data_IF_963792125154
#
_entry.id   IF_963792125154
#
_cell.length_a   1.000
_cell.length_b   1.000
_cell.length_c   1.000
_cell.angle_alpha   90.00
_cell.angle_beta   90.00
_cell.angle_gamma   90.00
#
_symmetry.space_group_name_H-M   'P 1'
#
loop_
_entity.id
_entity.type
_entity.pdbx_description
1 polymer ?
#
# COMPACT_ATOMS: atom_id res chain seq x y z
N UNK A 1 -40.54 50.74 -25.66
CA UNK A 1 -40.58 48.91 -25.10
C UNK A 1 -39.33 48.66 -25.93
N UNK A 2 -38.31 47.88 -24.96
CA UNK A 2 -37.27 46.93 -24.76
C UNK A 2 -36.81 46.48 -23.92
N UNK A 3 -37.70 45.16 -24.10
CA UNK A 3 -37.12 44.36 -22.79
C UNK A 3 -35.89 43.22 -23.31
N UNK A 4 -35.32 43.91 -21.78
CA UNK A 4 -33.72 43.22 -21.55
C UNK A 4 -33.92 41.67 -21.26
N UNK A 5 -34.49 40.68 -22.32
CA UNK A 5 -34.61 39.55 -22.11
C UNK A 5 -33.37 38.84 -22.49
N UNK A 6 -32.59 39.11 -22.06
CA UNK A 6 -31.05 38.61 -22.45
C UNK A 6 -30.13 38.13 -20.98
N UNK A 7 -30.46 38.47 -19.72
CA UNK A 7 -29.49 38.18 -18.62
C UNK A 7 -30.21 36.68 -17.59
N UNK A 8 -31.56 36.61 -17.40
CA UNK A 8 -31.30 35.56 -16.95
C UNK A 8 -31.41 33.75 -17.66
N UNK A 9 -31.28 34.13 -18.93
CA UNK A 9 -31.03 32.95 -19.48
C UNK A 9 -29.63 32.39 -19.60
N UNK A 10 -28.84 33.35 -19.47
CA UNK A 10 -27.04 33.28 -19.43
C UNK A 10 -26.51 32.30 -17.68
N UNK A 11 -27.59 33.03 -17.10
CA UNK A 11 -27.38 32.48 -15.97
C UNK A 11 -27.55 31.02 -15.34
N UNK A 12 -29.10 30.92 -16.59
CA UNK A 12 -30.07 29.35 -16.10
C UNK A 12 -28.60 28.94 -16.72
N UNK A 13 -28.15 28.68 -18.19
CA UNK A 13 -27.14 28.06 -19.15
C UNK A 13 -25.77 27.46 -18.37
N UNK A 14 -25.28 28.56 -17.76
CA UNK A 14 -24.40 28.33 -16.45
C UNK A 14 -24.39 27.28 -15.70
N UNK A 15 -25.52 27.75 -15.18
CA UNK A 15 -26.34 26.28 -14.05
C UNK A 15 -26.13 24.61 -14.51
N UNK A 16 -27.14 24.91 -15.60
CA UNK A 16 -26.92 23.74 -16.56
C UNK A 16 -25.42 23.10 -16.49
N UNK A 17 -24.38 23.60 -17.44
CA UNK A 17 -23.07 23.35 -17.53
C UNK A 17 -22.38 22.27 -16.10
N UNK A 18 -23.22 22.99 -14.67
CA UNK A 18 -22.32 22.65 -13.52
C UNK A 18 -23.45 21.28 -12.92
N UNK A 19 -24.19 20.98 -13.80
CA UNK A 19 -24.83 20.15 -12.98
C UNK A 19 -24.25 18.43 -13.41
N UNK A 20 -23.92 18.47 -14.92
CA UNK A 20 -23.46 17.69 -15.30
C UNK A 20 -22.19 17.19 -15.33
N UNK A 21 -21.57 17.58 -14.03
CA UNK A 21 -20.08 17.20 -13.66
C UNK A 21 -19.76 15.46 -13.27
N UNK A 22 -20.23 14.53 -13.80
CA UNK A 22 -20.53 13.20 -13.58
C UNK A 22 -19.80 12.28 -14.42
N UNK A 23 -18.67 13.04 -14.90
CA UNK A 23 -17.47 12.13 -15.94
C UNK A 23 -16.70 11.31 -15.00
N UNK A 24 -16.75 10.36 -14.35
CA UNK A 24 -16.00 9.11 -13.64
C UNK A 24 -14.51 8.99 -14.82
N UNK A 25 -13.48 9.08 -14.58
CA UNK A 25 -12.50 8.61 -15.56
C UNK A 25 -12.76 6.96 -15.42
N UNK A 26 -12.86 6.15 -16.52
CA UNK A 26 -12.43 4.61 -16.57
C UNK A 26 -10.85 4.56 -15.62
N UNK A 27 -11.53 3.06 -14.92
CA UNK A 27 -10.60 3.01 -14.38
C UNK A 27 -8.75 2.76 -14.93
N UNK A 28 -9.18 2.51 -16.22
CA UNK A 28 -7.86 2.51 -17.27
C UNK A 28 -7.00 3.93 -17.31
N UNK A 29 -8.09 4.71 -17.54
CA UNK A 29 -8.04 6.03 -17.61
C UNK A 29 -7.29 6.67 -16.80
N UNK A 30 -7.80 6.71 -15.37
CA UNK A 30 -7.60 7.22 -13.97
C UNK A 30 -6.43 6.50 -13.70
N UNK A 31 -5.48 5.64 -13.56
CA UNK A 31 -4.34 4.72 -13.50
C UNK A 31 -3.18 5.24 -14.21
N UNK A 32 -3.45 6.03 -15.57
CA UNK A 32 -2.58 6.59 -16.20
C UNK A 32 -2.02 7.46 -15.28
N UNK A 33 -3.39 8.57 -14.61
CA UNK A 33 -2.71 9.57 -13.96
C UNK A 33 -2.87 9.13 -12.04
N UNK A 34 -3.11 8.13 -11.56
CA UNK A 34 -2.92 7.97 -10.87
C UNK A 34 -1.24 7.05 -10.49
N UNK A 35 -0.95 7.22 -11.48
CA UNK A 35 0.84 6.21 -11.34
C UNK A 35 1.15 6.45 -9.72
N UNK A 36 1.27 5.66 -8.75
CA UNK A 36 1.76 5.73 -7.73
C UNK A 36 3.65 5.84 -7.93
N UNK A 37 4.28 7.02 -7.90
CA UNK A 37 5.43 6.99 -8.07
C UNK A 37 5.89 5.77 -6.52
N UNK A 38 6.45 4.75 -6.75
CA UNK A 38 7.67 3.99 -5.87
C UNK A 38 8.57 5.43 -4.93
N UNK A 39 8.08 5.51 -3.77
CA UNK A 39 8.76 6.54 -2.63
C UNK A 39 10.22 5.41 -2.38
N UNK A 40 10.18 3.93 -2.51
CA UNK A 40 11.99 3.31 -2.57
C UNK A 40 12.82 4.05 -3.35
N UNK A 41 13.95 3.67 -2.44
CA UNK A 41 15.44 4.24 -3.10
C UNK A 41 15.18 5.34 -3.49
N UNK A 42 14.60 6.30 -2.99
CA UNK A 42 14.67 7.98 -2.97
C UNK A 42 15.91 8.43 -1.90
N UNK A 43 16.51 9.50 -2.93
CA UNK A 43 17.88 9.84 -2.70
C UNK A 43 17.33 10.58 -1.72
N UNK A 44 18.44 10.22 0.09
CA UNK A 44 17.88 10.44 1.14
C UNK A 44 16.98 9.51 2.34
N UNK A 45 16.88 8.02 1.83
CA UNK A 45 15.41 7.59 2.05
C UNK A 45 15.97 6.80 3.41
N UNK A 46 17.14 6.37 3.69
CA UNK A 46 18.18 6.02 4.51
C UNK A 46 17.91 6.85 6.00
N UNK A 47 17.46 8.22 5.94
CA UNK A 47 17.59 9.40 7.25
C UNK A 47 15.99 9.14 7.23
N UNK A 48 15.18 8.38 7.16
CA UNK A 48 13.94 8.31 7.96
C UNK A 48 13.95 6.95 8.81
N UNK A 49 13.33 6.66 9.41
CA UNK A 49 13.20 5.65 10.09
C UNK A 49 12.52 4.65 9.75
N UNK A 50 12.44 2.99 9.43
CA UNK A 50 11.67 2.23 9.20
C UNK A 50 10.65 2.34 9.60
N UNK A 51 10.03 1.54 8.53
CA UNK A 51 8.68 1.27 8.62
C UNK A 51 7.69 0.15 7.77
N UNK A 52 7.15 -0.72 8.19
CA UNK A 52 6.91 -2.18 7.54
C UNK A 52 5.61 -1.60 6.65
N UNK A 53 4.70 -0.71 6.41
CA UNK A 53 3.96 -0.28 5.79
C UNK A 53 4.29 0.42 4.60
N UNK A 54 5.18 0.93 5.18
CA UNK A 54 5.70 2.22 3.66
C UNK A 54 6.81 0.94 2.92
N UNK A 55 7.38 0.50 3.63
CA UNK A 55 9.30 -0.31 2.83
C UNK A 55 8.59 -1.65 2.58
N UNK A 56 7.86 -2.48 2.85
CA UNK A 56 7.57 -3.71 3.18
C UNK A 56 6.28 -4.11 2.09
N UNK A 57 5.38 -3.63 2.67
CA UNK A 57 3.80 -2.91 2.44
C UNK A 57 3.80 -2.71 1.15
N UNK A 58 4.12 -1.60 0.97
CA UNK A 58 3.42 -0.04 0.10
C UNK A 58 4.55 -0.86 -1.05
N UNK A 59 5.61 -1.02 -0.50
CA UNK A 59 6.76 -1.13 -1.37
C UNK A 59 7.82 -2.78 -1.18
N UNK A 60 8.83 -2.52 -1.82
CA UNK A 60 9.43 -4.41 -2.27
C UNK A 60 10.95 -4.08 -1.04
N UNK A 61 10.75 -4.48 -0.21
CA UNK A 61 11.61 -4.30 0.91
C UNK A 61 12.89 -5.32 0.81
N UNK A 62 14.23 -4.89 0.80
CA UNK A 62 15.42 -6.13 0.71
C UNK A 62 15.53 -5.80 2.54
N UNK A 63 16.70 -7.36 3.09
CA UNK A 63 16.55 -7.69 4.25
C UNK A 63 16.98 -6.73 4.99
N UNK A 64 18.03 -5.52 4.69
CA UNK A 64 18.23 -4.62 5.44
C UNK A 64 17.43 -3.56 5.84
N UNK A 65 16.49 -3.62 5.00
CA UNK A 65 14.89 -2.64 4.94
C UNK A 65 14.13 -2.77 6.37
N UNK A 66 13.99 -4.72 6.21
CA UNK A 66 13.59 -5.22 6.69
C UNK A 66 14.30 -5.18 8.53
N UNK A 67 15.76 -5.09 8.52
CA UNK A 67 16.21 -5.08 9.63
C UNK A 67 16.28 -3.70 10.57
N UNK A 68 15.66 -2.59 9.60
CA UNK A 68 15.93 -1.28 10.26
C UNK A 68 14.83 -1.11 10.94
N UNK A 69 13.66 -1.67 10.34
CA UNK A 69 11.75 -1.20 10.95
C UNK A 69 12.44 -1.99 12.48
N UNK A 70 12.74 -3.25 12.20
CA UNK A 70 12.47 -3.95 14.03
C UNK A 70 14.03 -3.43 14.68
N UNK A 71 14.88 -2.99 14.22
CA UNK A 71 15.94 -2.37 14.90
C UNK A 71 16.71 -3.64 15.76
N UNK A 72 16.38 -5.27 15.22
CA UNK A 72 16.39 -6.49 16.01
C UNK A 72 17.00 -7.35 14.65
N UNK A 73 18.01 -8.42 15.24
CA UNK A 73 18.34 -9.41 14.24
C UNK A 73 17.61 -10.64 14.16
N UNK A 74 17.22 -11.08 15.74
CA UNK A 74 16.40 -12.15 15.81
C UNK A 74 15.06 -11.59 14.75
N UNK A 75 14.40 -11.09 15.34
CA UNK A 75 12.83 -10.70 14.76
C UNK A 75 13.04 -10.36 13.27
N UNK A 76 14.51 -9.91 12.88
CA UNK A 76 14.84 -9.42 11.25
C UNK A 76 15.00 -11.04 10.62
N UNK A 77 15.46 -12.04 11.07
CA UNK A 77 15.68 -13.41 10.84
C UNK A 77 14.25 -14.11 10.91
N UNK A 78 13.35 -13.87 11.96
CA UNK A 78 12.16 -14.40 11.64
C UNK A 78 11.34 -13.84 10.69
N UNK A 79 11.45 -12.92 10.54
CA UNK A 79 9.82 -11.98 9.49
C UNK A 79 10.65 -12.34 8.05
N UNK A 80 11.67 -12.07 7.52
CA UNK A 80 12.13 -11.80 6.43
C UNK A 80 12.16 -13.14 5.12
N UNK A 81 12.28 -14.45 6.06
CA UNK A 81 11.65 -15.54 5.34
C UNK A 81 10.38 -15.42 4.71
N UNK A 82 9.29 -15.02 5.85
CA UNK A 82 8.17 -14.88 5.62
C UNK A 82 7.58 -14.33 4.77
N UNK A 83 8.31 -12.91 4.92
CA UNK A 83 7.79 -11.72 4.23
C UNK A 83 8.19 -12.28 2.57
N UNK A 84 9.21 -13.03 2.13
CA UNK A 84 9.70 -13.85 1.01
C UNK A 84 8.21 -14.78 0.54
N UNK A 85 7.67 -15.60 1.27
CA UNK A 85 6.55 -16.47 1.52
C UNK A 85 5.66 -15.68 0.76
N UNK A 86 5.23 -14.58 1.94
CA UNK A 86 4.16 -13.47 1.29
C UNK A 86 4.22 -13.24 -0.16
N UNK A 87 5.47 -12.81 -0.70
CA UNK A 87 5.60 -11.88 -2.19
C UNK A 87 5.72 -13.13 -2.92
N UNK A 88 6.00 -14.36 -3.14
CA UNK A 88 5.42 -15.28 -3.55
C UNK A 88 4.60 -15.65 -3.62
N UNK A 89 3.76 -16.09 -2.54
CA UNK A 89 2.05 -16.04 -3.09
C UNK A 89 1.18 -14.93 -3.40
N UNK A 90 1.51 -14.27 -3.31
CA UNK A 90 0.55 -12.78 -3.68
C UNK A 90 1.51 -13.04 -5.83
N UNK A 91 2.50 -12.96 -5.91
CA UNK A 91 2.81 -12.73 -7.46
C UNK A 91 2.23 -14.02 -8.26
N UNK A 92 2.75 -15.08 -7.59
CA UNK A 92 2.34 -16.32 -8.19
C UNK A 92 0.41 -16.18 -8.48
N UNK A 93 0.01 -16.12 -7.63
CA UNK A 93 -1.54 -16.42 -7.77
C UNK A 93 -1.93 -17.70 -7.52
N UNK A 94 -1.07 -18.71 -6.69
CA UNK A 94 -1.82 -19.61 -6.41
C UNK A 94 -2.91 -20.24 -5.31
N UNK A 95 -3.57 -20.17 -5.47
CA UNK A 95 -4.67 -20.78 -5.39
C UNK A 95 -4.43 -22.12 -4.57
N UNK A 96 -3.93 -22.12 -4.05
CA UNK A 96 -3.42 -23.59 -3.46
C UNK A 96 -4.29 -24.18 -2.80
N UNK A 97 -5.54 -24.91 -3.41
CA UNK A 97 -6.26 -25.62 -2.62
C UNK A 97 -5.87 -27.00 -1.94
N UNK A 98 -4.86 -27.05 -1.70
CA UNK A 98 -4.25 -28.40 -1.01
C UNK A 98 -2.77 -27.82 -0.10
N UNK A 99 -2.53 -26.35 0.04
CA UNK A 99 -1.67 -26.52 1.37
C UNK A 99 -2.28 -25.38 2.38
N UNK A 100 -2.37 -25.62 3.47
CA UNK A 100 -3.31 -25.07 4.61
C UNK A 100 -3.62 -23.70 4.82
N UNK A 101 -4.54 -23.76 4.61
CA UNK A 101 -5.71 -22.90 4.22
C UNK A 101 -5.91 -21.61 5.26
N UNK A 102 -4.76 -20.72 5.46
CA UNK A 102 -4.98 -19.55 5.95
C UNK A 102 -4.04 -18.28 5.34
N UNK A 103 -3.47 -18.52 4.06
CA UNK A 103 -2.06 -17.36 3.48
C UNK A 103 -2.91 -16.89 2.63
N UNK A 104 -3.07 -15.28 3.00
CA UNK A 104 -4.51 -14.06 2.34
C UNK A 104 -3.59 -13.86 1.06
N UNK A 105 -4.34 -14.04 -0.21
CA UNK A 105 -4.14 -13.34 -1.30
C UNK A 105 -3.83 -11.88 -1.61
N UNK A 106 -4.16 -11.18 -0.63
CA UNK A 106 -3.52 -9.84 0.18
C UNK A 106 -2.00 -10.08 0.90
N UNK A 107 -0.92 -9.71 0.04
CA UNK A 107 0.62 -9.44 0.64
C UNK A 107 0.17 -8.00 2.10
N UNK A 108 -0.66 -7.54 2.42
CA UNK A 108 -0.72 -6.96 2.94
C UNK A 108 -1.24 -7.43 4.89
N UNK A 109 -2.50 -8.34 4.22
CA UNK A 109 -2.73 -9.02 5.29
C UNK A 109 -1.59 -10.28 5.31
N UNK A 110 -0.75 -10.71 4.82
CA UNK A 110 -0.18 -11.86 5.21
C UNK A 110 0.93 -11.33 5.81
N UNK A 111 1.60 -10.16 5.43
CA UNK A 111 2.50 -9.46 6.30
C UNK A 111 2.24 -8.92 7.71
N UNK A 112 1.09 -8.69 7.60
CA UNK A 112 0.48 -8.19 9.09
C UNK A 112 0.07 -9.34 10.10
N UNK A 113 -0.26 -10.61 9.47
CA UNK A 113 -0.40 -11.71 10.46
C UNK A 113 0.87 -12.28 10.65
N UNK A 114 2.41 -12.08 10.25
CA UNK A 114 3.16 -12.22 10.70
C UNK A 114 3.60 -11.82 12.15
N UNK A 115 3.70 -12.47 13.27
CA UNK A 115 3.54 -12.27 14.66
C UNK A 115 5.12 -11.83 14.91
N UNK A 116 4.78 -10.33 15.50
CA UNK A 116 5.87 -9.96 16.34
C UNK A 116 6.79 -10.97 17.67
N UNK A 117 7.74 -11.48 17.35
CA UNK A 117 8.57 -12.68 18.32
C UNK A 117 8.81 -11.74 19.43
N UNK A 118 9.14 -10.64 18.98
CA UNK A 118 10.24 -9.54 19.95
C UNK A 118 9.59 -8.55 21.34
N UNK A 119 8.19 -8.51 21.15
CA UNK A 119 7.77 -7.87 22.46
C UNK A 119 7.43 -8.60 24.08
N UNK A 120 7.93 -8.07 25.02
CA UNK A 120 8.66 -6.60 25.33
C UNK A 120 9.85 -7.22 25.10
N UNK A 121 11.13 -6.43 24.82
CA UNK A 121 12.60 -6.71 24.82
C UNK A 121 13.11 -6.92 26.15
N UNK A 122 14.27 -7.56 26.30
CA UNK A 122 15.01 -7.58 25.26
C UNK A 122 14.52 -9.28 24.67
N UNK A 123 15.11 -9.33 22.81
CA UNK A 123 14.40 -10.12 22.23
C UNK A 123 16.05 -11.20 21.97
N UNK A 124 15.64 -12.56 21.81
CA UNK A 124 16.46 -13.87 22.07
C UNK A 124 16.39 -14.58 21.01
N UNK A 125 17.19 -15.29 20.22
CA UNK A 125 17.12 -16.19 19.16
C UNK A 125 16.04 -16.88 19.27
N UNK A 126 15.22 -17.24 20.69
CA UNK A 126 14.48 -18.36 20.73
C UNK A 126 13.07 -17.44 20.48
N UNK A 127 12.74 -15.89 20.59
CA UNK A 127 11.85 -15.29 20.51
C UNK A 127 11.49 -14.73 21.77
N UNK A 128 10.40 -14.20 22.12
CA UNK A 128 9.64 -13.71 23.88
C UNK A 128 9.31 -15.11 24.41
N UNK A 129 9.92 -15.44 25.39
CA UNK A 129 9.42 -16.51 26.69
C UNK A 129 8.15 -15.55 27.30
#
# INVERSE_FOLDING_TARGET
>A
MKRALGRPLACLMFLVTLLDADQFLSQNTASQFLSRHTRANTMFEESKKGNLERECIEELCNKEEAREIFENQPETEYFYPRYVGCLGSHRVGINNQNSDSNIPSDLRTCVKEISDQCTPSPCSKDGSK
#
